data_IF_509416862728
#
_entry.id   IF_509416862728
#
_cell.length_a   1.000
_cell.length_b   1.000
_cell.length_c   1.000
_cell.angle_alpha   90.00
_cell.angle_beta   90.00
_cell.angle_gamma   90.00
#
_symmetry.space_group_name_H-M   'P 1'
#
loop_
_entity.id
_entity.type
_entity.pdbx_description
1 polymer ?
#
# COMPACT_ATOMS: atom_id res chain seq x y z
N UNK A 1 12.58 6.57 -8.67
CA UNK A 1 12.68 6.53 -7.05
C UNK A 1 13.25 5.08 -6.01
N UNK A 2 14.67 5.45 -5.28
CA UNK A 2 14.98 4.14 -5.02
C UNK A 2 14.14 3.80 -3.73
N UNK A 3 14.56 3.09 -3.43
CA UNK A 3 13.99 2.50 -1.60
C UNK A 3 14.37 3.64 -0.61
N UNK A 4 15.44 3.83 -1.02
CA UNK A 4 16.06 4.96 0.53
C UNK A 4 15.65 6.17 0.17
N UNK A 5 14.84 6.68 -0.84
CA UNK A 5 14.90 8.07 -1.05
C UNK A 5 13.27 7.85 -0.48
N UNK A 6 12.99 6.98 -1.11
CA UNK A 6 10.90 6.69 -0.56
C UNK A 6 10.89 6.24 1.10
N UNK A 7 11.95 6.01 1.56
CA UNK A 7 12.29 5.68 3.11
C UNK A 7 12.29 6.99 3.68
N UNK A 8 13.37 7.62 3.18
CA UNK A 8 13.81 9.11 3.96
C UNK A 8 12.55 9.96 3.34
N UNK A 9 11.44 10.17 2.86
CA UNK A 9 10.37 10.96 2.78
C UNK A 9 9.43 10.53 3.36
N UNK A 10 8.96 8.95 3.35
CA UNK A 10 8.37 8.82 4.43
C UNK A 10 8.53 8.87 6.01
N UNK A 11 9.72 9.01 6.13
CA UNK A 11 10.37 9.31 8.10
C UNK A 11 10.23 11.12 8.00
N UNK A 12 10.48 11.36 6.64
CA UNK A 12 10.56 12.91 7.25
C UNK A 12 8.91 13.77 7.34
N UNK A 13 8.38 12.68 6.50
CA UNK A 13 6.93 13.19 6.68
C UNK A 13 6.04 12.58 8.26
N UNK A 14 6.84 11.86 9.03
CA UNK A 14 6.15 11.35 10.25
C UNK A 14 5.88 9.96 10.34
N UNK A 15 6.15 8.89 8.70
CA UNK A 15 5.59 7.23 9.30
C UNK A 15 6.79 6.81 9.75
N UNK A 16 6.77 6.03 11.00
CA UNK A 16 7.44 5.47 11.98
C UNK A 16 8.29 3.76 11.41
N UNK A 17 7.82 3.17 10.69
CA UNK A 17 7.69 1.88 9.68
C UNK A 17 7.94 2.16 8.45
N UNK A 18 9.06 1.79 7.79
CA UNK A 18 9.25 1.43 5.98
C UNK A 18 9.49 -0.01 5.86
N UNK A 19 8.37 -0.33 4.91
CA UNK A 19 9.09 -2.07 4.88
C UNK A 19 8.62 -2.50 3.10
N UNK A 20 9.28 -3.14 2.78
CA UNK A 20 8.65 -3.68 1.57
C UNK A 20 7.68 -5.28 2.12
N UNK A 21 6.45 -5.17 1.12
CA UNK A 21 5.45 -5.99 1.10
C UNK A 21 5.56 -6.76 -0.25
N UNK A 22 5.52 -8.07 -0.12
CA UNK A 22 5.22 -8.84 -1.29
C UNK A 22 3.71 -9.84 -1.57
N UNK A 23 2.89 -9.85 -2.08
CA UNK A 23 1.52 -10.10 -2.47
C UNK A 23 1.73 -11.31 -3.21
N UNK A 24 1.09 -12.34 -3.24
CA UNK A 24 1.00 -13.44 -4.11
C UNK A 24 -0.05 -13.11 -5.37
N UNK A 25 0.71 -14.08 -6.61
CA UNK A 25 -0.24 -14.22 -7.26
C UNK A 25 -1.73 -14.51 -7.15
N UNK A 26 -2.67 -13.55 -7.75
CA UNK A 26 -4.12 -13.95 -7.98
C UNK A 26 -4.63 -13.63 -5.97
N UNK A 27 -4.22 -13.15 -5.23
CA UNK A 27 -4.54 -12.90 -3.86
C UNK A 27 -5.36 -12.16 -3.72
N UNK A 28 -6.41 -12.53 -2.77
CA UNK A 28 -7.58 -11.57 -2.25
C UNK A 28 -7.36 -11.32 -1.20
N UNK A 29 -7.11 -10.00 -0.37
CA UNK A 29 -7.95 -9.77 0.82
C UNK A 29 -9.15 -8.78 0.95
N UNK A 30 -10.32 -9.61 1.92
CA UNK A 30 -11.21 -8.89 1.71
C UNK A 30 -11.21 -8.28 2.71
N UNK A 31 -12.32 -7.31 2.82
CA UNK A 31 -12.33 -5.90 3.61
C UNK A 31 -11.98 -5.96 4.87
N UNK A 32 -11.16 -4.88 5.18
CA UNK A 32 -10.52 -5.32 6.40
C UNK A 32 -9.95 -3.70 6.59
N UNK A 33 -9.69 -3.48 8.19
CA UNK A 33 -9.51 -1.80 8.41
C UNK A 33 -7.55 -2.14 9.40
N UNK A 34 -6.95 -0.68 8.97
CA UNK A 34 -5.74 -1.24 9.76
C UNK A 34 -5.59 0.12 10.93
N UNK A 35 -5.15 0.02 12.37
CA UNK A 35 -4.79 0.96 13.18
C UNK A 35 -4.04 1.75 12.54
N UNK A 36 -3.66 1.70 11.78
CA UNK A 36 -2.23 2.91 11.30
C UNK A 36 -2.73 3.74 10.08
N UNK A 37 -1.74 4.36 9.51
CA UNK A 37 -2.20 5.37 8.20
C UNK A 37 -1.24 4.78 7.43
N UNK A 38 -1.30 4.33 6.09
CA UNK A 38 -0.14 3.58 5.07
C UNK A 38 -0.32 4.76 3.82
N UNK A 39 0.79 4.82 3.51
CA UNK A 39 1.22 5.10 1.99
C UNK A 39 1.90 4.51 1.30
N UNK A 40 1.88 3.93 0.29
CA UNK A 40 2.46 3.48 -0.55
C UNK A 40 2.84 3.46 -1.74
N UNK A 41 3.85 2.90 -2.74
CA UNK A 41 4.48 2.54 -3.89
C UNK A 41 4.31 1.57 -4.53
N UNK A 42 3.79 1.47 -5.09
CA UNK A 42 3.31 -0.14 -6.25
C UNK A 42 4.88 0.15 -7.11
N UNK A 43 5.64 -1.17 -7.10
CA UNK A 43 7.29 -1.35 -7.67
C UNK A 43 7.08 -2.58 -8.72
N UNK A 44 6.04 -3.18 -8.08
CA UNK A 44 6.07 -4.14 -9.50
C UNK A 44 4.76 -4.87 -9.00
N UNK A 45 3.97 -5.65 -11.02
CA UNK A 45 2.79 -6.02 -10.07
C UNK A 45 1.67 -5.25 -10.46
N UNK A 46 0.79 -5.63 -9.98
CA UNK A 46 -0.74 -4.66 -9.89
C UNK A 46 -1.61 -5.43 -8.81
N UNK A 47 -2.64 -4.24 -8.29
CA UNK A 47 -3.52 -4.02 -7.32
C UNK A 47 -4.74 -3.65 -7.66
N UNK A 48 -6.23 -4.02 -7.87
CA UNK A 48 -7.18 -3.90 -7.37
C UNK A 48 -7.25 -3.38 -6.04
N UNK A 49 -7.62 -2.03 -5.66
CA UNK A 49 -7.98 -1.55 -4.17
C UNK A 49 -9.29 -0.54 -4.18
N UNK A 50 -9.84 -1.47 -3.68
CA UNK A 50 -11.30 -1.26 -3.24
C UNK A 50 -11.69 -0.26 -1.92
N UNK A 51 -11.90 0.66 -1.73
CA UNK A 51 -12.41 1.76 -0.58
C UNK A 51 -13.99 1.84 -0.94
N UNK A 52 -14.42 1.11 0.01
CA UNK A 52 -16.35 2.04 -0.28
C UNK A 52 -16.84 0.92 -1.76
N UNK A 53 -17.70 2.15 -2.59
CA UNK A 53 -17.96 1.62 -3.91
C UNK A 53 -16.77 2.06 -4.89
N UNK A 54 -15.82 2.77 -4.33
CA UNK A 54 -14.68 3.11 -5.44
C UNK A 54 -13.28 2.11 -5.56
N UNK A 55 -12.96 1.50 -6.63
CA UNK A 55 -12.25 0.55 -7.29
C UNK A 55 -11.44 1.41 -8.16
N UNK A 56 -9.74 1.36 -7.57
CA UNK A 56 -8.53 1.57 -8.38
C UNK A 56 -7.33 0.66 -8.89
N UNK A 57 -7.51 0.53 -10.00
CA UNK A 57 -6.60 -0.49 -10.79
C UNK A 57 -4.50 0.63 -10.55
N UNK A 58 -4.00 -0.23 -9.56
CA UNK A 58 -2.64 0.54 -9.24
C UNK A 58 -1.85 -0.70 -9.88
N UNK A 59 -0.88 -0.13 -10.83
CA UNK A 59 0.23 -0.68 -11.64
C UNK A 59 1.38 -0.24 -10.57
N UNK A 60 2.87 -0.36 -11.21
CA UNK A 60 4.00 0.04 -11.02
C UNK A 60 4.43 1.31 -11.28
N UNK A 61 4.52 1.92 -10.03
CA UNK A 61 4.75 3.60 -10.11
C UNK A 61 3.77 3.87 -9.86
N UNK A 62 2.51 3.70 -9.70
CA UNK A 62 1.53 4.32 -8.64
C UNK A 62 1.75 4.01 -7.23
N UNK A 63 0.88 5.27 -6.84
CA UNK A 63 0.88 5.26 -4.97
C UNK A 63 -0.88 5.56 -4.60
N UNK A 64 -0.65 4.80 -3.18
CA UNK A 64 -1.66 5.12 -2.64
C UNK A 64 -2.22 5.77 -0.92
N UNK A 65 -2.49 6.42 -0.57
CA UNK A 65 -2.93 6.37 0.53
C UNK A 65 -3.65 6.03 1.61
N UNK A 66 -3.61 5.73 2.86
CA UNK A 66 -5.16 4.74 3.21
C UNK A 66 -4.65 5.55 4.73
N UNK A 67 -5.89 6.49 4.90
CA UNK A 67 -6.08 6.62 6.47
C UNK A 67 -6.03 6.19 7.59
N UNK A 68 -5.64 6.35 8.42
CA UNK A 68 -6.15 4.97 9.87
C UNK A 68 -7.36 4.55 10.39
N UNK A 69 -7.62 3.16 10.19
CA UNK A 69 -9.17 2.73 10.05
C UNK A 69 -9.96 2.54 8.98
N UNK A 70 -9.24 2.93 7.91
CA UNK A 70 -9.92 3.30 6.57
C UNK A 70 -10.58 1.85 6.02
N UNK A 71 -11.73 0.89 6.08
CA UNK A 71 -12.03 -0.03 5.55
C UNK A 71 -11.75 -0.24 3.74
N UNK A 72 -11.23 -1.07 3.34
CA UNK A 72 -10.89 -1.38 2.32
C UNK A 72 -10.50 -2.67 2.02
N UNK A 73 -10.43 -3.11 0.79
CA UNK A 73 -10.45 -4.55 0.30
C UNK A 73 -9.06 -4.53 -1.06
N UNK A 74 -8.65 -5.55 -1.72
CA UNK A 74 -7.47 -5.74 -2.39
C UNK A 74 -7.62 -6.98 -2.77
N UNK A 75 -7.12 -6.96 -4.59
CA UNK A 75 -6.98 -8.19 -5.21
C UNK A 75 -5.98 -7.98 -6.31
N UNK A 76 -4.96 -9.18 -6.25
CA UNK A 76 -3.89 -8.90 -6.75
C UNK A 76 -3.82 -9.82 -8.10
N UNK A 77 -3.43 -9.37 -8.97
CA UNK A 77 -3.27 -9.66 -10.45
C UNK A 77 -2.22 -11.06 -10.70
N UNK A 78 -2.06 -11.31 -11.71
CA UNK A 78 -1.74 -12.78 -12.14
C UNK A 78 -0.29 -12.80 -11.60
N UNK A 79 0.57 -11.84 -12.01
CA UNK A 79 2.09 -11.46 -11.19
C UNK A 79 2.38 -11.70 -9.57
N UNK A 80 1.02 -10.85 -8.98
CA UNK A 80 1.45 -10.34 -7.55
C UNK A 80 1.61 -8.92 -7.82
N UNK A 81 2.54 -8.37 -6.62
CA UNK A 81 2.69 -6.90 -6.14
C UNK A 81 3.81 -7.09 -5.40
N UNK A 82 4.74 -5.88 -5.86
CA UNK A 82 5.69 -6.13 -4.74
C UNK A 82 5.44 -4.04 -4.24
N UNK A 83 5.16 -4.00 -3.05
CA UNK A 83 4.98 -2.48 -2.47
C UNK A 83 6.29 -2.08 -2.04
N UNK A 84 6.89 -0.78 -1.75
CA UNK A 84 7.41 0.01 -0.49
C UNK A 84 6.17 0.72 0.06
N UNK A 85 5.86 0.41 1.39
CA UNK A 85 5.37 0.71 2.38
C UNK A 85 5.16 1.40 3.73
N UNK A 86 5.21 2.84 3.78
CA UNK A 86 4.95 3.20 5.28
C UNK A 86 4.23 3.30 6.31
N UNK A 87 4.26 3.06 7.47
CA UNK A 87 3.26 3.14 8.13
C UNK A 87 3.44 3.98 9.51
N UNK A 88 2.08 4.70 9.38
CA UNK A 88 2.38 5.79 10.77
C UNK A 88 0.94 5.37 11.59
N UNK A 89 1.88 5.05 13.13
CA UNK A 89 1.39 4.44 14.52
C UNK A 89 0.24 5.45 14.81
N UNK A 90 1.07 6.61 14.84
CA UNK A 90 0.76 7.69 15.66
C UNK A 90 -0.70 8.47 15.30
N UNK A 91 -1.64 9.06 16.39
CA UNK A 91 -2.49 9.26 16.27
C UNK A 91 -2.74 10.69 15.46
#
# INVERSE_FOLDING_TARGET
>A
MTYDEFESIARAEGFEEVLVREWQPGQVLEEHRHPFAVKALVTRGEVWLTEGEHTRHLRAGDRFELAREVPHAERYGAEGATFWVARRNAA
#
